data_IF_348096157907
#
_entry.id   IF_348096157907
#
_cell.length_a   1.000
_cell.length_b   1.000
_cell.length_c   1.000
_cell.angle_alpha   90.00
_cell.angle_beta   90.00
_cell.angle_gamma   90.00
#
_symmetry.space_group_name_H-M   'P 1'
#
loop_
_entity.id
_entity.type
_entity.pdbx_description
1 polymer ?
#
# COMPACT_ATOMS: atom_id res chain seq x y z
N UNK A 1 -15.79 -10.56 -0.14
CA UNK A 1 -14.97 -11.66 -0.50
C UNK A 1 -13.10 -11.27 -0.22
N UNK A 2 -12.09 -11.53 -0.36
CA UNK A 2 -10.82 -11.02 0.34
C UNK A 2 -10.66 -9.95 -0.99
N UNK A 3 -10.20 -8.60 -0.70
CA UNK A 3 -9.80 -7.58 -1.58
C UNK A 3 -8.79 -8.11 -2.55
N UNK A 4 -8.73 -9.20 -3.43
CA UNK A 4 -7.47 -10.08 -3.82
C UNK A 4 -6.51 -10.08 -3.73
N UNK A 5 -6.51 -10.57 -1.79
CA UNK A 5 -5.16 -10.50 -1.15
C UNK A 5 -4.52 -12.23 -1.29
N UNK A 6 -5.20 -13.06 -2.31
CA UNK A 6 -4.83 -14.30 -2.54
C UNK A 6 -4.10 -13.89 -4.09
N UNK A 7 -4.44 -12.95 -4.86
CA UNK A 7 -4.24 -12.66 -6.33
C UNK A 7 -3.29 -11.84 -6.47
N UNK A 8 -3.37 -10.68 -5.90
CA UNK A 8 -3.04 -9.33 -5.82
C UNK A 8 -3.64 -8.55 -7.18
N UNK A 9 -4.63 -8.99 -7.39
CA UNK A 9 -5.60 -8.80 -8.16
C UNK A 9 -7.14 -8.15 -8.01
N UNK A 10 -7.27 -7.25 -6.91
CA UNK A 10 -8.11 -6.51 -6.40
C UNK A 10 -9.21 -5.89 -7.30
N UNK A 11 -10.33 -6.01 -7.23
CA UNK A 11 -10.84 -5.16 -8.35
C UNK A 11 -12.41 -4.30 -7.41
N UNK A 12 -13.45 -3.68 -8.50
CA UNK A 12 -14.12 -2.87 -7.98
C UNK A 12 -13.97 -1.60 -7.18
N UNK A 13 -14.55 -1.28 -6.09
CA UNK A 13 -14.24 0.20 -5.55
C UNK A 13 -12.88 0.30 -4.94
N UNK A 14 -12.63 1.45 -4.26
CA UNK A 14 -11.22 1.28 -4.24
C UNK A 14 -11.21 1.28 -2.36
N UNK A 15 -10.16 0.80 -2.07
CA UNK A 15 -9.66 -0.01 -0.54
C UNK A 15 -10.98 0.63 0.64
N UNK A 16 -10.40 2.09 1.00
CA UNK A 16 -11.45 2.42 2.11
C UNK A 16 -12.83 2.99 1.69
N UNK A 17 -13.22 2.91 0.56
CA UNK A 17 -14.39 2.88 0.17
C UNK A 17 -15.53 1.60 0.60
N UNK A 18 -14.65 0.07 0.91
CA UNK A 18 -15.37 -1.28 0.99
C UNK A 18 -15.00 -1.56 2.71
N UNK A 19 -14.01 -0.30 3.37
CA UNK A 19 -13.79 -0.63 4.51
C UNK A 19 -14.94 -1.01 5.57
N UNK A 20 -16.25 -0.56 5.69
CA UNK A 20 -17.13 -0.25 6.42
C UNK A 20 -17.76 -2.18 6.50
N UNK A 21 -17.45 -2.86 5.03
CA UNK A 21 -17.75 -4.21 5.18
C UNK A 21 -17.05 -4.92 6.11
N UNK A 22 -16.09 -4.33 6.71
CA UNK A 22 -14.87 -4.95 7.75
C UNK A 22 -14.64 -4.47 9.22
N UNK A 23 -15.88 -3.71 8.73
CA UNK A 23 -15.89 -2.70 10.55
C UNK A 23 -14.59 -1.41 10.70
N UNK A 24 -14.03 -1.21 9.28
CA UNK A 24 -13.00 -0.27 9.37
C UNK A 24 -13.39 1.38 8.47
N UNK A 25 -13.36 2.38 9.28
CA UNK A 25 -13.55 3.61 8.89
C UNK A 25 -12.51 4.39 8.85
N UNK A 26 -11.92 4.69 7.68
CA UNK A 26 -10.66 5.05 7.65
C UNK A 26 -10.70 6.60 8.63
N UNK A 27 -11.69 7.27 7.85
CA UNK A 27 -12.01 8.97 8.64
C UNK A 27 -12.05 9.32 10.19
N UNK A 28 -12.93 7.87 10.62
CA UNK A 28 -12.86 7.85 12.08
C UNK A 28 -11.48 7.59 12.69
N UNK A 29 -10.83 6.79 11.80
CA UNK A 29 -9.38 5.88 12.45
C UNK A 29 -8.34 7.38 12.31
N UNK A 30 -8.52 8.07 11.50
CA UNK A 30 -7.28 9.52 11.48
C UNK A 30 -7.73 10.57 12.27
N UNK A 31 -8.83 10.26 13.10
CA UNK A 31 -9.32 11.43 13.90
C UNK A 31 -8.90 10.63 15.09
N UNK A 32 -8.02 9.78 15.60
CA UNK A 32 -7.71 8.97 16.80
C UNK A 32 -6.40 8.47 16.87
N UNK A 33 -5.61 7.69 15.69
CA UNK A 33 -4.35 6.66 15.19
C UNK A 33 -3.61 7.92 14.96
N UNK A 34 -2.53 7.98 14.72
CA UNK A 34 -1.23 8.66 13.96
C UNK A 34 -0.57 8.36 13.24
N UNK A 35 -1.20 7.11 12.22
CA UNK A 35 -1.19 6.78 11.45
C UNK A 35 -2.31 5.55 10.97
N UNK A 36 -2.50 6.15 9.65
CA UNK A 36 -3.84 5.16 9.16
C UNK A 36 -2.84 4.28 8.16
N UNK A 37 -2.62 2.80 7.88
CA UNK A 37 -1.90 2.72 6.62
C UNK A 37 -2.75 1.61 5.72
N UNK A 38 -2.53 1.85 4.55
CA UNK A 38 -3.18 1.42 3.78
C UNK A 38 -2.47 0.18 2.85
N UNK A 39 -3.12 -0.62 2.80
CA UNK A 39 -2.80 -2.30 2.07
C UNK A 39 -2.61 -1.97 0.62
N UNK A 40 -1.05 -1.97 0.17
CA UNK A 40 -1.07 -2.21 -1.25
C UNK A 40 -0.67 -3.40 -2.04
N UNK A 41 -1.63 -3.75 -1.48
CA UNK A 41 -1.89 -5.78 -1.88
C UNK A 41 -2.35 -5.57 -3.34
N UNK A 42 -1.76 -4.99 -4.16
CA UNK A 42 -2.04 -4.89 -5.69
C UNK A 42 -0.64 -5.31 -6.70
N UNK A 43 -0.81 -6.15 -7.41
CA UNK A 43 0.37 -6.08 -8.46
C UNK A 43 0.72 -4.42 -9.51
N UNK A 44 -0.82 -4.20 -9.69
CA UNK A 44 -1.14 -2.82 -10.73
C UNK A 44 -0.41 -1.90 -10.00
N UNK A 45 0.39 -1.14 -9.92
CA UNK A 45 0.60 0.46 -9.14
C UNK A 45 -0.48 1.08 -9.65
N UNK A 46 -1.34 1.31 -10.90
CA UNK A 46 -2.32 2.06 -11.06
C UNK A 46 -3.84 2.12 -10.22
N UNK A 47 -4.27 0.83 -9.87
CA UNK A 47 -4.68 0.31 -8.90
C UNK A 47 -4.11 0.37 -7.21
N UNK A 48 -2.91 0.86 -7.19
CA UNK A 48 -2.62 1.26 -5.83
C UNK A 48 -2.54 3.07 -5.49
N UNK A 49 -2.62 3.71 -6.98
CA UNK A 49 -3.02 4.97 -7.29
C UNK A 49 -4.20 4.96 -6.96
N UNK A 50 -5.19 4.47 -7.28
CA UNK A 50 -6.79 4.84 -7.42
C UNK A 50 -7.17 4.64 -5.93
N UNK A 51 -6.43 3.64 -5.00
CA UNK A 51 -7.02 3.54 -3.39
C UNK A 51 -6.45 4.43 -2.40
N UNK A 52 -4.79 4.86 -3.22
CA UNK A 52 -4.78 5.74 -2.10
C UNK A 52 -5.37 6.81 -2.50
N UNK A 53 -5.61 7.73 -3.69
CA UNK A 53 -6.11 8.99 -3.62
C UNK A 53 -7.47 8.86 -2.80
N UNK A 54 -8.52 7.78 -2.52
CA UNK A 54 -9.38 7.55 -2.11
C UNK A 54 -9.21 7.84 -0.13
N UNK A 55 -7.94 7.37 -0.48
CA UNK A 55 -7.39 7.65 1.10
C UNK A 55 -7.09 8.96 1.61
N UNK A 56 -6.32 9.54 0.92
CA UNK A 56 -6.10 11.19 1.21
C UNK A 56 -7.41 11.79 0.88
N UNK A 57 -8.89 11.56 0.50
CA UNK A 57 -9.92 12.15 0.79
C UNK A 57 -10.23 11.80 1.84
N UNK A 58 -9.90 11.11 3.16
CA UNK A 58 -10.55 10.52 4.04
C UNK A 58 -9.52 10.96 5.10
N UNK A 59 -8.04 11.08 4.55
CA UNK A 59 -7.26 11.60 5.22
C UNK A 59 -6.74 12.81 5.63
N UNK A 60 -7.00 13.82 6.34
CA UNK A 60 -6.81 15.51 5.66
C UNK A 60 -5.31 15.78 5.97
N UNK A 61 -5.01 14.94 6.48
CA UNK A 61 -3.00 15.24 6.79
C UNK A 61 -2.35 13.76 6.32
N UNK A 62 -1.95 14.31 5.36
CA UNK A 62 -1.21 12.94 4.21
C UNK A 62 0.34 12.30 4.82
N UNK A 63 0.66 12.95 5.95
CA UNK A 63 1.93 12.59 6.82
C UNK A 63 1.04 11.43 7.32
N UNK A 64 0.02 11.24 8.38
CA UNK A 64 -0.28 10.64 8.41
C UNK A 64 -0.92 9.04 8.02
N UNK A 65 -1.03 8.90 6.48
CA UNK A 65 -1.06 7.84 5.54
C UNK A 65 -0.07 7.40 5.39
N UNK A 66 0.38 5.89 6.08
CA UNK A 66 0.92 4.77 5.93
C UNK A 66 0.91 4.02 3.99
N UNK A 67 1.37 3.33 4.00
CA UNK A 67 1.39 2.34 2.94
C UNK A 67 2.36 0.70 3.50
N UNK A 68 1.50 -0.17 3.19
CA UNK A 68 2.04 -1.46 3.66
C UNK A 68 2.31 -2.46 2.31
N UNK A 69 3.71 -2.63 1.77
CA UNK A 69 3.63 -3.45 0.40
C UNK A 69 4.52 -4.70 1.25
N UNK A 70 4.09 -5.88 0.27
CA UNK A 70 4.18 -6.94 0.32
C UNK A 70 5.60 -6.98 -0.81
N UNK A 71 6.32 -7.49 -0.76
CA UNK A 71 7.23 -7.15 -1.92
C UNK A 71 7.58 -8.61 -2.65
N UNK A 72 7.09 -9.70 -2.60
CA UNK A 72 6.87 -10.54 -3.29
C UNK A 72 5.64 -11.17 -3.91
N UNK A 73 5.20 -12.23 -4.42
CA UNK A 73 4.17 -12.45 -5.57
C UNK A 73 2.90 -13.11 -4.15
N UNK A 74 1.56 -12.79 -4.05
CA UNK A 74 1.25 -12.33 -5.31
C UNK A 74 1.13 -10.66 -5.85
N UNK A 75 1.45 -10.04 -4.98
CA UNK A 75 1.69 -8.74 -5.56
C UNK A 75 2.36 -8.25 -5.81
N UNK A 76 3.81 -8.30 -5.92
CA UNK A 76 4.93 -7.79 -6.73
C UNK A 76 5.77 -9.02 -7.22
N UNK A 77 6.42 -8.45 -8.42
CA UNK A 77 6.69 -9.44 -9.59
C UNK A 77 8.16 -9.78 -10.04
N UNK A 78 8.12 -8.38 -9.45
CA UNK A 78 9.62 -7.43 -10.11
C UNK A 78 10.14 -6.22 -9.06
N UNK A 79 11.59 -6.07 -9.02
CA UNK A 79 12.26 -4.90 -8.49
C UNK A 79 11.57 -3.58 -9.46
N UNK A 80 11.56 -3.75 -10.67
CA UNK A 80 10.86 -2.32 -11.15
C UNK A 80 9.19 -2.07 -10.25
N UNK A 81 8.47 -2.88 -10.21
CA UNK A 81 6.95 -2.93 -9.96
C UNK A 81 7.24 -2.37 -8.34
N UNK A 82 8.28 -2.99 -7.17
CA UNK A 82 8.33 -2.31 -5.97
C UNK A 82 8.94 -1.18 -6.10
N UNK A 83 9.63 -0.51 -6.92
CA UNK A 83 10.28 0.63 -7.10
C UNK A 83 9.09 2.05 -7.37
N UNK A 84 8.47 1.10 -8.75
CA UNK A 84 7.13 2.38 -9.10
C UNK A 84 6.51 2.29 -7.92
N UNK A 85 5.79 1.51 -7.18
CA UNK A 85 5.08 1.42 -5.75
C UNK A 85 5.73 2.32 -4.45
N UNK A 86 6.29 2.21 -4.32
CA UNK A 86 7.78 3.00 -3.78
C UNK A 86 7.85 4.38 -3.73
N UNK A 87 8.01 4.71 -5.08
CA UNK A 87 8.35 6.33 -5.57
C UNK A 87 6.42 6.66 -5.78
N UNK A 88 5.35 6.28 -5.74
CA UNK A 88 4.22 6.68 -5.76
C UNK A 88 3.74 6.68 -4.05
N UNK A 89 4.20 6.55 -3.37
CA UNK A 89 4.32 6.64 -1.78
C UNK A 89 4.89 7.98 -1.64
N UNK A 90 6.48 7.91 -1.99
CA UNK A 90 7.17 9.33 -2.23
C UNK A 90 6.58 10.60 -2.86
N UNK A 91 5.85 10.42 -3.90
CA UNK A 91 6.13 11.32 -4.89
C UNK A 91 4.09 11.80 -3.89
N UNK A 92 3.63 11.43 -3.52
CA UNK A 92 2.35 11.42 -2.94
C UNK A 92 2.38 11.96 -1.41
N UNK A 93 3.68 11.75 -0.88
CA UNK A 93 4.25 12.25 0.72
C UNK A 93 3.92 11.42 2.14
N UNK A 94 3.29 10.39 1.94
CA UNK A 94 3.22 9.60 2.62
C UNK A 94 4.45 9.66 3.62
N UNK A 95 4.04 9.55 4.85
CA UNK A 95 4.44 9.68 6.36
C UNK A 95 5.48 8.40 6.71
N UNK A 96 4.86 7.17 6.19
CA UNK A 96 5.17 5.71 6.76
C UNK A 96 4.94 5.24 5.02
N UNK A 97 6.33 3.90 4.93
CA UNK A 97 6.38 2.63 4.28
C UNK A 97 6.90 1.73 4.86
N UNK A 98 6.06 0.73 4.81
CA UNK A 98 6.44 -0.48 5.71
C UNK A 98 6.57 -1.73 4.75
N UNK A 99 6.94 -3.03 4.94
CA UNK A 99 7.14 -4.29 4.04
C UNK A 99 6.56 -5.21 4.64
N UNK A 100 5.41 -5.58 4.38
CA UNK A 100 5.23 -6.39 5.05
C UNK A 100 5.47 -8.21 4.97
N UNK A 101 5.22 -9.38 5.44
CA UNK A 101 5.63 -10.70 5.18
C UNK A 101 7.38 -11.17 4.89
N UNK A 102 7.96 -10.62 5.66
CA UNK A 102 9.58 -10.37 5.95
C UNK A 102 9.61 -11.77 5.85
N UNK A 103 9.33 -12.80 7.01
CA UNK A 103 9.45 -14.06 7.07
C UNK A 103 9.21 -15.20 6.12
N UNK A 104 8.44 -14.90 4.49
CA UNK A 104 7.81 -15.68 3.51
C UNK A 104 8.62 -15.31 2.28
N UNK A 105 9.01 -14.12 2.42
CA UNK A 105 9.95 -13.47 1.25
C UNK A 105 11.28 -14.42 0.97
N UNK A 106 11.44 -14.32 -0.58
CA UNK A 106 12.93 -15.16 -0.75
C UNK A 106 13.74 -13.76 -0.69
N UNK A 107 14.99 -14.42 -0.25
CA UNK A 107 16.15 -13.04 -0.01
C UNK A 107 16.09 -12.50 -0.95
N UNK A 108 16.16 -12.51 -2.51
CA UNK A 108 15.99 -11.66 -3.55
C UNK A 108 15.05 -9.76 -2.88
N UNK A 109 13.81 -10.34 -2.72
CA UNK A 109 13.01 -8.93 -2.26
C UNK A 109 13.91 -8.36 -1.26
N UNK A 110 15.10 -8.35 -0.88
CA UNK A 110 15.35 -7.45 0.19
C UNK A 110 16.39 -6.87 -0.89
N UNK A 111 16.87 -7.12 -1.61
CA UNK A 111 17.82 -6.19 -2.86
C UNK A 111 16.58 -5.36 -3.51
N UNK A 112 15.50 -6.15 -3.60
CA UNK A 112 14.27 -4.97 -4.60
C UNK A 112 14.29 -3.94 -3.68
N UNK A 113 14.01 -4.36 -1.93
CA UNK A 113 13.77 -3.13 -1.21
C UNK A 113 15.02 -2.04 -1.02
N UNK A 114 15.81 -2.57 -1.22
CA UNK A 114 17.27 -1.87 -1.12
C UNK A 114 17.21 -0.62 -2.48
N UNK A 115 16.75 -1.48 -4.01
CA UNK A 115 16.96 -0.84 -4.79
C UNK A 115 15.79 0.50 -5.10
N UNK A 116 14.96 0.05 -4.62
CA UNK A 116 13.39 0.63 -4.54
C UNK A 116 13.77 2.06 -3.75
N UNK A 117 14.60 1.91 -2.06
CA UNK A 117 14.77 2.56 -1.36
C UNK A 117 16.04 3.58 -1.59
N UNK A 118 16.74 3.53 -2.38
CA UNK A 118 17.80 4.57 -3.24
C UNK A 118 17.29 5.56 -3.25
N UNK A 119 17.65 7.06 -2.84
CA UNK A 119 17.67 8.42 -3.67
C UNK A 119 17.79 8.63 -4.99
N UNK A 120 16.76 9.19 -5.58
CA UNK A 120 16.89 9.17 -6.87
C UNK A 120 18.10 10.20 -7.53
#
# INVERSE_FOLDING_TARGET
AEKGFATGQPEGEAAPALGWQMGIDAAALAGVCDTVAATGYAVDPSRLDLDLDAYQALVPDTSQLGLVLRPMPPDCRSADNLAQKVALARDRGLGRLDFYHYGFCRLQALDWIQQALAPT
#
